data_IF_475866691136
#
_entry.id   IF_475866691136
#
_cell.length_a   1.000
_cell.length_b   1.000
_cell.length_c   1.000
_cell.angle_alpha   90.00
_cell.angle_beta   90.00
_cell.angle_gamma   90.00
#
_symmetry.space_group_name_H-M   'P 1'
#
loop_
_entity.id
_entity.type
_entity.pdbx_description
1 polymer ?
#
# COMPACT_ATOMS: atom_id res chain seq x y z
N UNK A 1 25.84 9.11 55.50
CA UNK A 1 26.40 8.28 54.30
C UNK A 1 25.79 7.08 53.43
N UNK A 2 25.22 7.01 52.88
CA UNK A 2 25.26 7.73 51.59
C UNK A 2 23.76 7.40 50.56
N UNK A 3 22.78 8.56 50.55
CA UNK A 3 21.90 8.61 49.42
C UNK A 3 22.29 8.26 48.22
N UNK A 4 21.59 7.09 47.40
CA UNK A 4 22.16 6.61 46.31
C UNK A 4 20.42 6.79 45.81
N UNK A 5 20.58 7.98 44.97
CA UNK A 5 19.64 8.42 43.89
C UNK A 5 20.18 7.70 42.86
N UNK A 6 19.75 6.51 41.98
CA UNK A 6 20.06 6.02 40.66
C UNK A 6 18.98 6.85 39.94
N UNK A 7 19.70 7.98 39.47
CA UNK A 7 19.13 8.73 38.28
C UNK A 7 19.31 7.92 37.31
N UNK A 8 18.66 7.04 36.71
CA UNK A 8 18.11 6.43 35.48
C UNK A 8 18.10 7.31 33.76
N UNK A 9 19.70 7.76 33.53
CA UNK A 9 18.98 8.53 32.25
C UNK A 9 17.78 7.81 31.61
N UNK A 10 16.52 8.20 31.13
CA UNK A 10 15.74 8.38 30.14
C UNK A 10 16.76 8.89 28.97
N UNK A 11 17.67 8.28 27.91
CA UNK A 11 17.82 8.40 26.65
C UNK A 11 16.65 8.25 26.01
N UNK A 12 15.49 9.51 25.90
CA UNK A 12 14.34 9.86 25.03
C UNK A 12 14.98 9.57 23.91
N UNK A 13 15.46 8.86 22.92
CA UNK A 13 15.18 8.79 21.53
C UNK A 13 13.65 9.72 21.47
N UNK A 14 13.93 10.56 20.97
CA UNK A 14 12.82 11.95 20.09
C UNK A 14 12.86 11.15 18.92
N UNK A 15 12.63 10.28 18.64
CA UNK A 15 12.40 9.94 17.20
C UNK A 15 11.37 10.39 16.66
N UNK A 16 11.73 11.33 15.61
CA UNK A 16 10.86 12.13 14.99
C UNK A 16 9.70 11.48 14.48
N UNK A 17 8.91 11.10 15.00
CA UNK A 17 7.67 10.52 14.60
C UNK A 17 6.67 11.22 13.85
N UNK A 18 7.35 10.67 12.52
CA UNK A 18 6.44 11.45 11.40
C UNK A 18 5.17 10.35 11.36
N UNK A 19 4.29 11.12 11.07
CA UNK A 19 2.69 10.63 11.23
C UNK A 19 2.50 9.82 10.51
N UNK A 20 3.39 9.07 9.70
CA UNK A 20 3.31 7.86 8.52
C UNK A 20 4.77 6.60 9.44
N UNK A 21 5.10 7.24 9.79
CA UNK A 21 6.61 6.04 10.12
C UNK A 21 7.69 6.11 8.80
N UNK A 22 7.62 6.92 8.12
CA UNK A 22 8.53 6.67 6.84
C UNK A 22 9.81 6.66 7.16
N UNK A 23 10.45 6.26 7.05
CA UNK A 23 12.21 6.11 6.96
C UNK A 23 12.81 7.07 5.79
N UNK A 24 14.26 7.49 5.47
CA UNK A 24 14.26 7.84 3.97
C UNK A 24 14.16 7.01 2.97
N UNK A 25 14.65 5.74 3.32
CA UNK A 25 14.20 5.14 2.26
C UNK A 25 12.96 4.56 1.67
N UNK A 26 12.05 5.20 2.93
CA UNK A 26 10.27 4.77 2.04
C UNK A 26 10.12 5.88 1.08
N UNK A 27 10.82 7.21 1.61
CA UNK A 27 11.13 8.65 0.75
C UNK A 27 10.86 8.04 -0.24
N UNK A 28 12.50 8.11 -0.82
CA UNK A 28 12.85 7.27 -2.01
C UNK A 28 12.01 6.13 -2.83
N UNK A 29 11.28 5.72 -2.17
CA UNK A 29 10.16 4.56 -2.79
C UNK A 29 9.29 4.91 -3.23
N UNK A 30 8.94 5.62 -2.26
CA UNK A 30 7.72 6.73 -2.25
C UNK A 30 7.91 7.78 -3.75
N UNK A 31 9.00 8.74 -4.20
CA UNK A 31 9.11 8.95 -4.84
C UNK A 31 9.58 8.50 -6.03
N UNK A 32 9.70 7.17 -6.29
CA UNK A 32 9.98 6.19 -7.40
C UNK A 32 8.59 5.90 -8.25
N UNK A 33 7.86 5.45 -6.98
CA UNK A 33 6.54 5.19 -7.22
C UNK A 33 5.47 6.49 -8.05
N UNK A 34 5.47 7.53 -7.55
CA UNK A 34 5.25 9.01 -7.69
C UNK A 34 5.27 9.37 -8.78
N UNK A 35 6.37 9.13 -9.71
CA UNK A 35 7.21 9.04 -11.19
C UNK A 35 6.58 8.18 -12.17
N UNK A 36 5.92 6.93 -11.48
CA UNK A 36 5.25 6.18 -12.23
C UNK A 36 4.06 6.80 -13.20
N UNK A 37 3.81 7.55 -13.03
CA UNK A 37 2.49 8.07 -14.10
C UNK A 37 2.39 9.83 -13.36
N UNK A 38 1.63 10.85 -14.37
CA UNK A 38 1.51 11.97 -14.50
C UNK A 38 -0.31 12.53 -13.91
N UNK A 39 -0.73 11.17 -13.72
CA UNK A 39 -2.10 11.74 -13.23
C UNK A 39 -1.91 11.93 -11.60
N UNK A 40 -2.38 12.96 -11.22
CA UNK A 40 -2.28 13.63 -9.79
C UNK A 40 -3.08 12.49 -8.84
N UNK A 41 -4.21 11.86 -9.16
CA UNK A 41 -4.71 11.23 -7.87
C UNK A 41 -4.09 9.84 -8.37
N UNK A 42 -4.25 8.73 -9.49
CA UNK A 42 -2.89 8.04 -9.17
C UNK A 42 -2.00 8.06 -8.53
N UNK A 43 -0.76 9.34 -9.03
CA UNK A 43 0.29 9.35 -8.36
C UNK A 43 0.07 9.24 -6.69
N UNK A 44 -0.64 9.82 -5.88
CA UNK A 44 -1.00 9.54 -4.69
C UNK A 44 -1.60 8.60 -4.41
N UNK A 45 -2.80 7.78 -4.95
CA UNK A 45 -3.11 6.78 -4.84
C UNK A 45 -2.35 5.70 -4.62
N UNK A 46 -1.53 5.19 -5.50
CA UNK A 46 -0.44 4.40 -5.27
C UNK A 46 0.75 4.39 -4.42
N UNK A 47 1.11 5.63 -3.86
CA UNK A 47 1.91 6.10 -2.92
C UNK A 47 1.04 5.49 -1.61
N UNK A 48 -0.29 5.95 -1.44
CA UNK A 48 -0.91 5.58 -0.09
C UNK A 48 -1.26 4.43 -0.06
N UNK A 49 -1.44 3.67 -1.21
CA UNK A 49 -1.91 1.91 -0.97
C UNK A 49 -0.55 1.21 -0.70
N UNK A 50 0.72 1.62 -1.39
CA UNK A 50 2.41 0.61 -0.94
C UNK A 50 2.10 0.92 0.42
N UNK A 51 2.19 2.57 1.26
CA UNK A 51 2.04 2.71 2.94
C UNK A 51 1.13 1.56 3.26
N UNK A 52 -0.01 1.59 2.70
CA UNK A 52 -1.23 1.14 3.46
C UNK A 52 -1.06 -0.49 3.80
N UNK A 53 -0.74 -1.02 2.44
CA UNK A 53 -0.67 -2.51 2.24
C UNK A 53 0.44 -3.42 2.74
N UNK A 54 1.33 -2.77 2.44
CA UNK A 54 2.89 -3.45 2.46
C UNK A 54 3.88 -3.00 3.62
N UNK A 55 3.22 -1.14 4.05
CA UNK A 55 4.26 -0.56 4.93
C UNK A 55 5.51 -0.06 4.31
N UNK A 56 5.22 0.42 2.68
CA UNK A 56 6.30 0.44 1.85
C UNK A 56 7.49 -0.66 1.64
N UNK A 57 6.70 -1.77 1.36
CA UNK A 57 7.13 -3.30 1.01
C UNK A 57 8.01 -4.10 2.15
N UNK A 58 7.96 -3.68 3.16
CA UNK A 58 7.90 -4.13 4.73
C UNK A 58 7.35 -5.67 5.11
N UNK A 59 6.32 -5.64 4.52
CA UNK A 59 5.40 -6.61 4.91
C UNK A 59 4.89 -6.96 3.13
N UNK A 60 5.34 -7.71 2.52
CA UNK A 60 4.78 -8.09 1.01
C UNK A 60 4.44 -9.46 1.13
N UNK A 61 4.07 -10.19 1.81
CA UNK A 61 3.46 -11.73 1.53
C UNK A 61 2.18 -11.70 2.83
N UNK A 62 0.97 -12.41 2.40
CA UNK A 62 0.31 -12.40 2.92
C UNK A 62 0.00 -13.51 2.52
N UNK A 63 -0.06 -14.99 3.66
CA UNK A 63 -0.50 -16.32 3.29
C UNK A 63 -1.97 -16.45 3.70
N UNK A 64 -2.47 -15.30 4.29
CA UNK A 64 -3.46 -15.86 4.63
C UNK A 64 -4.80 -15.43 3.15
N UNK A 65 -5.09 -14.10 3.48
CA UNK A 65 -5.81 -13.34 2.43
C UNK A 65 -5.16 -14.09 0.88
N UNK A 66 -3.84 -14.61 0.80
CA UNK A 66 -3.14 -14.46 -0.53
C UNK A 66 -2.80 -13.33 -1.67
N UNK A 67 -2.56 -12.10 -0.81
CA UNK A 67 -2.43 -10.92 -1.27
C UNK A 67 -0.27 -10.76 -1.49
N UNK A 68 -0.25 -10.17 -2.24
CA UNK A 68 1.37 -10.15 -2.45
C UNK A 68 1.86 -8.99 -3.27
N UNK A 69 3.43 -8.56 -2.73
CA UNK A 69 4.09 -7.46 -3.29
C UNK A 69 3.72 -5.91 -2.19
N UNK A 70 4.13 -4.86 -3.02
CA UNK A 70 4.22 -3.64 -2.96
C UNK A 70 2.82 -3.17 -2.25
N UNK A 71 1.80 -3.73 -3.30
CA UNK A 71 0.71 -3.34 -3.06
C UNK A 71 -0.62 -4.22 -2.86
N UNK A 72 -0.11 -5.31 -2.35
CA UNK A 72 -0.58 -6.62 -1.85
C UNK A 72 -1.71 -7.07 -2.85
N UNK A 73 -1.17 -7.20 -4.37
CA UNK A 73 -2.22 -7.61 -4.74
C UNK A 73 -2.90 -9.17 -4.70
N UNK A 74 -4.14 -9.71 -5.00
CA UNK A 74 -4.45 -10.69 -4.83
C UNK A 74 -4.51 -11.83 -5.93
N UNK A 75 -3.81 -13.03 -4.98
CA UNK A 75 -3.39 -14.24 -6.39
C UNK A 75 -4.21 -14.12 -7.37
N UNK A 76 -5.72 -14.65 -7.16
CA UNK A 76 -6.78 -15.45 -8.43
C UNK A 76 -7.20 -13.74 -8.97
N UNK A 77 -6.94 -12.21 -8.50
CA UNK A 77 -7.59 -11.67 -9.55
C UNK A 77 -6.03 -11.50 -10.40
N UNK A 78 -4.72 -11.58 -10.04
CA UNK A 78 -3.76 -11.83 -11.20
C UNK A 78 -3.46 -12.94 -11.68
N UNK A 79 -3.58 -13.75 -11.72
CA UNK A 79 -3.99 -15.19 -12.33
C UNK A 79 -4.93 -14.99 -13.23
N UNK A 80 -6.45 -14.09 -13.22
CA UNK A 80 -7.31 -14.31 -14.35
C UNK A 80 -6.91 -13.04 -15.06
N UNK A 81 -6.07 -11.99 -14.62
CA UNK A 81 -5.68 -10.73 -15.68
C UNK A 81 -4.51 -11.61 -16.11
N UNK A 82 -3.50 -12.51 -15.65
CA UNK A 82 -2.91 -12.74 -16.97
C UNK A 82 -3.15 -14.16 -17.59
N UNK A 83 -4.99 -14.29 -17.95
CA UNK A 83 -5.09 -15.32 -18.91
C UNK A 83 -4.76 -16.69 -18.34
N UNK A 84 -4.41 -17.33 -17.12
CA UNK A 84 -3.89 -18.45 -17.31
C UNK A 84 -4.21 -19.46 -16.19
N UNK A 85 -4.19 -20.84 -16.24
CA UNK A 85 -4.42 -21.71 -15.62
C UNK A 85 -4.85 -21.71 -14.32
N UNK A 86 -5.72 -21.52 -13.42
CA UNK A 86 -5.06 -20.90 -12.25
C UNK A 86 -5.09 -22.64 -11.28
N UNK A 87 -3.99 -23.00 -11.03
CA UNK A 87 -3.09 -23.71 -10.37
C UNK A 87 -2.11 -23.83 -8.90
N UNK A 88 -1.59 -24.10 -8.97
CA UNK A 88 -0.59 -23.98 -7.47
C UNK A 88 0.99 -23.13 -8.19
N UNK A 89 1.07 -24.27 -9.40
CA UNK A 89 2.56 -23.97 -10.69
C UNK A 89 2.61 -22.25 -10.20
N UNK A 90 0.82 -22.11 -11.03
CA UNK A 90 1.16 -20.44 -11.85
C UNK A 90 0.83 -19.41 -10.72
N UNK A 91 0.14 -19.59 -9.51
CA UNK A 91 0.29 -19.13 -8.64
C UNK A 91 1.27 -18.64 -7.45
N UNK A 92 2.09 -19.92 -7.69
CA UNK A 92 3.32 -19.44 -6.59
C UNK A 92 4.50 -18.70 -7.80
N UNK A 93 4.50 -18.88 -9.12
CA UNK A 93 4.96 -17.92 -9.97
C UNK A 93 4.85 -16.66 -9.82
N UNK A 94 3.56 -16.23 -10.14
CA UNK A 94 3.27 -14.91 -9.40
C UNK A 94 2.97 -14.03 -8.54
N UNK A 95 2.62 -15.21 -7.75
CA UNK A 95 3.16 -14.41 -5.86
C UNK A 95 4.76 -14.03 -6.01
N UNK A 96 5.73 -15.07 -6.12
CA UNK A 96 6.99 -14.29 -6.48
C UNK A 96 7.42 -13.44 -7.42
N UNK A 97 6.47 -13.16 -8.55
CA UNK A 97 6.75 -12.61 -9.46
C UNK A 97 6.40 -10.86 -8.76
N UNK A 98 5.14 -10.76 -8.25
CA UNK A 98 4.57 -9.55 -7.44
C UNK A 98 5.69 -8.92 -6.30
N UNK A 99 6.46 -10.03 -5.69
CA UNK A 99 7.26 -10.08 -4.16
C UNK A 99 8.28 -8.91 -5.15
N UNK A 100 9.33 -9.74 -6.16
CA UNK A 100 10.32 -9.54 -6.45
C UNK A 100 10.81 -8.41 -7.49
N UNK A 101 9.53 -8.75 -8.83
CA UNK A 101 9.64 -7.86 -9.20
C UNK A 101 8.51 -6.45 -9.34
N UNK A 102 8.98 -5.42 -9.08
CA UNK A 102 8.55 -4.34 -8.65
C UNK A 102 7.49 -3.61 -9.34
N UNK A 103 8.17 -3.93 -11.24
CA UNK A 103 7.52 -2.99 -12.29
C UNK A 103 6.23 -4.23 -12.45
N UNK A 104 6.14 -5.35 -12.69
CA UNK A 104 5.19 -6.28 -12.35
C UNK A 104 3.64 -5.70 -11.41
N UNK A 105 3.90 -5.72 -9.95
CA UNK A 105 3.94 -5.36 -8.63
C UNK A 105 2.74 -4.26 -9.23
N UNK A 106 3.52 -3.03 -10.14
CA UNK A 106 2.85 -2.01 -10.34
C UNK A 106 1.97 -1.82 -11.12
N UNK A 107 1.99 -2.38 -12.21
CA UNK A 107 1.40 -2.44 -13.37
C UNK A 107 0.59 -3.83 -13.34
N UNK A 108 0.12 -4.52 -11.83
CA UNK A 108 -1.23 -5.34 -11.78
C UNK A 108 -1.68 -4.38 -10.42
N UNK A 109 -1.36 -2.91 -10.11
CA UNK A 109 -1.76 -2.16 -8.91
C UNK A 109 -2.65 -0.88 -9.66
N UNK A 110 -1.91 -0.79 -10.89
CA UNK A 110 -2.54 0.31 -11.77
C UNK A 110 -3.76 -0.68 -12.48
N UNK A 111 -3.64 -1.43 -13.23
CA UNK A 111 -4.50 -1.97 -13.95
C UNK A 111 -5.80 -2.14 -12.79
N UNK A 112 -5.90 -2.97 -11.79
CA UNK A 112 -6.90 -2.88 -10.25
C UNK A 112 -7.36 -1.34 -10.28
N UNK A 113 -6.73 -0.37 -9.90
CA UNK A 113 -7.70 0.91 -9.86
C UNK A 113 -8.18 1.29 -11.30
N UNK A 114 -7.87 1.06 -12.26
CA UNK A 114 -8.03 1.85 -13.38
C UNK A 114 -9.62 1.18 -13.85
N UNK A 115 -9.17 -0.29 -13.26
CA UNK A 115 -10.95 -1.23 -13.08
C UNK A 115 -11.98 -0.66 -12.50
N UNK A 116 -11.32 0.03 -11.22
CA UNK A 116 -12.39 0.37 -10.43
C UNK A 116 -12.54 1.81 -10.79
N UNK A 117 -12.05 2.53 -11.19
CA UNK A 117 -12.03 3.86 -11.77
C UNK A 117 -13.28 3.77 -12.53
N UNK A 118 -13.15 3.24 -13.92
CA UNK A 118 -13.80 2.80 -14.76
C UNK A 118 -15.55 2.52 -14.04
N UNK A 119 -15.76 1.46 -13.24
CA UNK A 119 -17.23 0.66 -12.41
C UNK A 119 -17.60 1.94 -12.02
N UNK A 120 -16.73 2.70 -11.11
CA UNK A 120 -17.08 3.63 -10.62
C UNK A 120 -16.92 5.31 -10.65
N UNK A 121 -16.40 5.60 -11.83
CA UNK A 121 -16.70 6.80 -13.09
C UNK A 121 -16.00 8.09 -11.91
N UNK A 122 -14.57 7.47 -11.45
CA UNK A 122 -13.51 8.03 -11.11
C UNK A 122 -14.09 8.70 -9.54
N UNK A 123 -15.25 8.00 -8.87
CA UNK A 123 -15.81 8.22 -7.50
C UNK A 123 -14.89 7.54 -6.63
N UNK A 124 -13.72 8.09 -6.80
CA UNK A 124 -12.35 7.84 -5.60
C UNK A 124 -12.71 7.03 -4.34
N UNK A 125 -13.07 7.59 -3.81
CA UNK A 125 -13.83 6.88 -2.22
C UNK A 125 -14.16 5.38 -2.54
N UNK A 126 -14.99 4.94 -3.41
CA UNK A 126 -15.56 3.65 -4.20
C UNK A 126 -14.25 3.32 -4.60
N UNK A 127 -13.53 3.59 -5.48
CA UNK A 127 -12.36 2.76 -6.41
C UNK A 127 -11.23 2.78 -4.81
N UNK A 128 -11.12 3.40 -3.86
CA UNK A 128 -10.65 2.70 -2.98
C UNK A 128 -10.97 1.72 -1.98
N UNK A 129 -12.24 1.92 -1.58
CA UNK A 129 -13.10 0.54 -0.97
C UNK A 129 -13.07 -0.76 -2.33
N UNK A 130 -13.40 -0.38 -3.08
CA UNK A 130 -13.41 -1.68 -3.73
C UNK A 130 -11.72 -2.00 -4.72
N UNK A 131 -10.92 -1.18 -4.14
CA UNK A 131 -9.42 -1.98 -4.23
C UNK A 131 -8.95 -2.86 -3.34
N UNK A 132 -9.84 -2.61 -1.92
CA UNK A 132 -9.67 -3.48 -0.61
C UNK A 132 -10.99 -4.85 -1.14
N UNK A 133 -12.04 -4.27 -0.93
CA UNK A 133 -13.30 -5.21 -0.82
C UNK A 133 -14.19 -5.35 -1.77
N UNK A 134 -13.67 -5.74 -3.28
CA UNK A 134 -14.24 -5.78 -3.89
C UNK A 134 -15.17 -5.27 -4.52
N UNK A 135 -16.54 -5.73 -4.95
CA UNK A 135 -18.16 -4.98 -5.19
C UNK A 135 -18.88 -4.87 -3.33
N UNK A 136 -17.70 -5.25 -2.36
CA UNK A 136 -18.15 -4.76 -1.32
C UNK A 136 -18.26 -3.56 -0.95
N UNK A 137 -17.82 -2.61 -1.48
CA UNK A 137 -17.06 -0.87 -1.65
C UNK A 137 -17.89 -0.15 -0.61
N UNK A 138 -19.21 -0.88 -0.46
CA UNK A 138 -20.21 -0.29 0.65
C UNK A 138 -20.10 -0.72 2.22
N UNK A 139 -19.18 -1.92 2.44
CA UNK A 139 -19.33 -2.23 3.72
C UNK A 139 -18.09 -1.26 4.85
N UNK A 140 -18.42 -1.65 5.91
CA UNK A 140 -17.20 -0.59 6.84
C UNK A 140 -16.02 -1.28 6.80
N UNK A 141 -15.23 -2.29 5.86
CA UNK A 141 -14.55 -2.37 6.05
C UNK A 141 -14.04 -1.54 5.06
N UNK A 142 -14.09 -1.72 3.43
CA UNK A 142 -14.42 -0.62 2.53
C UNK A 142 -14.19 0.61 2.66
N UNK A 143 -15.33 1.25 3.35
CA UNK A 143 -15.38 2.42 4.06
C UNK A 143 -14.00 3.07 4.42
N UNK A 144 -13.59 2.66 5.85
CA UNK A 144 -12.80 2.63 6.40
C UNK A 144 -11.17 2.58 5.73
N UNK A 145 -10.74 1.58 4.41
CA UNK A 145 -9.92 1.63 4.03
C UNK A 145 -10.05 2.93 3.19
N UNK A 146 -11.28 3.04 2.54
CA UNK A 146 -11.02 4.18 1.25
C UNK A 146 -10.54 5.78 2.39
N UNK A 147 -11.20 6.05 3.63
CA UNK A 147 -10.52 6.93 4.94
C UNK A 147 -9.37 6.99 5.12
N UNK A 148 -8.73 5.56 5.35
CA UNK A 148 -7.59 5.52 5.51
C UNK A 148 -6.64 6.12 4.32
N UNK A 149 -6.57 5.69 3.08
CA UNK A 149 -5.82 6.30 2.38
C UNK A 149 -6.04 7.80 2.03
N UNK A 150 -6.93 8.37 1.74
CA UNK A 150 -7.56 9.56 2.29
C UNK A 150 -6.48 10.25 2.96
N UNK A 151 -6.41 9.67 4.18
CA UNK A 151 -5.74 10.51 5.14
C UNK A 151 -4.58 10.27 5.07
N UNK A 152 -3.80 9.09 3.80
CA UNK A 152 -2.20 8.96 3.84
C UNK A 152 -2.35 10.00 2.77
N UNK A 153 -2.86 9.74 1.86
CA UNK A 153 -3.21 11.01 0.95
C UNK A 153 -2.76 12.70 1.00
N UNK A 154 -3.46 12.91 2.39
CA UNK A 154 -3.27 14.63 2.92
C UNK A 154 -1.78 14.79 3.23
N UNK A 155 -1.86 12.75 4.26
CA UNK A 155 -0.01 13.48 4.94
C UNK A 155 1.16 13.70 3.68
N UNK A 156 1.08 12.40 3.04
CA UNK A 156 1.71 13.19 1.80
C UNK A 156 1.57 14.44 1.29
N UNK A 157 0.84 14.85 0.98
CA UNK A 157 0.52 15.89 0.41
C UNK A 157 1.52 17.44 1.19
N UNK A 158 0.89 17.26 2.02
CA UNK A 158 0.40 18.75 3.35
C UNK A 158 1.56 18.38 4.30
N UNK A 159 2.55 17.05 5.04
CA UNK A 159 3.39 17.01 5.57
C UNK A 159 4.48 16.50 5.34
N UNK A 160 4.81 15.84 3.86
CA UNK A 160 6.30 15.29 3.28
C UNK A 160 6.43 16.09 2.19
N UNK A 161 5.55 16.71 1.59
CA UNK A 161 5.31 17.62 0.18
C UNK A 161 5.65 16.40 -0.54
N UNK A 162 5.60 15.34 -0.48
CA UNK A 162 5.62 14.49 -1.90
C UNK A 162 4.35 14.92 -2.69
#
# INVERSE_FOLDING_TARGET
MKKIIILFLLIVNLCYSNSLGLTNTDIIILKKIKSLTNDNFMKYTLMAIAIKESSVGKQLINNVSKDYGLFQANIKSVIRRQKVQDNIYNRNYFAKKLVYDAGFSTANAIVEIDYWRNVHKDNWIKVWASYNTGWKYKSTTGLNYASSVFEIVKKLKYEYNL
#
